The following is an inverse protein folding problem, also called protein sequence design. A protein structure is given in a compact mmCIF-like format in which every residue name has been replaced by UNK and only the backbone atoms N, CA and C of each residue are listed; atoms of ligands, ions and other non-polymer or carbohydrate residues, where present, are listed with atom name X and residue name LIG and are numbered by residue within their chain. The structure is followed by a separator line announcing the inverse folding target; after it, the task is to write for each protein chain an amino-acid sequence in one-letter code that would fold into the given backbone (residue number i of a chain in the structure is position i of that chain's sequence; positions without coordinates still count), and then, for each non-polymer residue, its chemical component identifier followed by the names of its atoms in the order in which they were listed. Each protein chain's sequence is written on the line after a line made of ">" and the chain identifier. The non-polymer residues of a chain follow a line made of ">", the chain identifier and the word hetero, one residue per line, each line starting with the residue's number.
data_IF_350296217734
#
_entry.id   IF_350296217734
#
_cell.length_a   1.000
_cell.length_b   1.000
_cell.length_c   1.000
_cell.angle_alpha   90.00
_cell.angle_beta   90.00
_cell.angle_gamma   90.00
#
_symmetry.space_group_name_H-M   'P 1'
#
loop_
_entity.id
_entity.type
_entity.pdbx_description
1 polymer ?
#
# COMPACT_ATOMS: atom_id res chain seq x y z
N UNK A 1 -22.56 -34.86 -45.77
CA UNK A 1 -22.44 -33.54 -45.57
C UNK A 1 -23.95 -33.10 -44.61
N UNK A 2 -24.10 -32.96 -43.19
CA UNK A 2 -25.17 -33.16 -42.41
C UNK A 2 -24.58 -32.34 -41.08
N UNK A 3 -25.48 -31.22 -40.66
CA UNK A 3 -25.11 -30.30 -39.90
C UNK A 3 -26.44 -30.74 -38.39
N UNK A 4 -25.87 -31.03 -37.78
CA UNK A 4 -26.70 -31.48 -36.80
C UNK A 4 -26.29 -30.37 -35.71
N UNK A 5 -27.66 -29.24 -35.35
CA UNK A 5 -27.59 -28.51 -34.60
C UNK A 5 -27.50 -28.86 -33.18
N UNK A 6 -26.54 -28.53 -32.01
CA UNK A 6 -26.36 -28.82 -30.90
C UNK A 6 -27.17 -27.51 -30.21
N UNK A 7 -27.99 -28.23 -29.57
CA UNK A 7 -28.82 -27.12 -28.24
C UNK A 7 -28.20 -26.75 -27.63
N UNK A 8 -27.76 -25.13 -27.23
CA UNK A 8 -27.42 -24.53 -26.19
C UNK A 8 -28.55 -25.01 -24.63
N UNK A 9 -27.82 -25.69 -23.97
CA UNK A 9 -28.52 -25.41 -22.54
C UNK A 9 -27.53 -24.67 -21.90
N UNK A 10 -28.71 -23.67 -21.75
CA UNK A 10 -28.81 -22.57 -20.65
C UNK A 10 -28.62 -23.33 -18.97
N UNK A 11 -27.35 -23.52 -19.02
CA UNK A 11 -27.37 -24.15 -17.41
C UNK A 11 -26.36 -23.08 -16.45
N UNK A 12 -27.93 -22.93 -15.60
CA UNK A 12 -27.60 -22.56 -14.08
C UNK A 12 -26.34 -21.43 -13.85
N UNK A 13 -26.65 -19.87 -14.16
CA UNK A 13 -25.82 -19.10 -13.20
C UNK A 13 -26.69 -19.51 -11.74
N UNK A 14 -24.94 -19.98 -11.28
CA UNK A 14 -24.80 -19.84 -9.75
C UNK A 14 -24.45 -18.51 -9.76
N UNK A 15 -25.92 -17.90 -9.11
CA UNK A 15 -26.00 -16.73 -8.04
C UNK A 15 -25.07 -17.55 -6.72
N UNK A 16 -23.99 -16.88 -6.03
CA UNK A 16 -24.16 -17.47 -5.25
C UNK A 16 -24.78 -16.44 -4.18
N UNK A 17 -25.12 -18.10 -3.52
CA UNK A 17 -26.35 -17.80 -1.75
C UNK A 17 -25.00 -17.24 -1.20
N UNK A 18 -24.93 -15.73 -0.90
CA UNK A 18 -24.21 -15.14 0.47
C UNK A 18 -25.51 -15.69 1.46
N UNK A 19 -25.18 -16.74 2.10
CA UNK A 19 -25.79 -17.04 3.28
C UNK A 19 -25.42 -16.26 4.39
N UNK A 20 -26.38 -14.95 4.36
CA UNK A 20 -26.38 -13.46 5.41
C UNK A 20 -26.58 -13.81 6.84
N UNK A 21 -26.46 -15.04 7.28
CA UNK A 21 -26.53 -15.47 8.67
C UNK A 21 -25.05 -15.31 9.02
N UNK A 22 -24.74 -14.54 10.15
CA UNK A 22 -23.84 -14.51 10.93
C UNK A 22 -22.57 -13.44 10.38
N UNK A 23 -23.17 -13.23 9.83
CA UNK A 23 -21.99 -11.83 10.32
C UNK A 23 -22.06 -11.04 11.64
N UNK A 24 -21.49 -11.99 12.07
CA UNK A 24 -21.53 -11.22 13.72
C UNK A 24 -20.92 -10.08 14.06
N UNK A 25 -21.55 -9.94 15.30
CA UNK A 25 -20.78 -8.14 16.12
C UNK A 25 -19.57 -8.05 15.99
N UNK A 26 -18.54 -9.22 15.65
CA UNK A 26 -17.45 -9.17 16.13
C UNK A 26 -16.99 -8.30 14.66
N UNK A 27 -17.57 -8.45 13.37
CA UNK A 27 -16.85 -7.77 12.16
C UNK A 27 -17.09 -5.77 11.99
N UNK A 28 -18.08 -5.81 12.71
CA UNK A 28 -17.95 -3.99 12.81
C UNK A 28 -17.70 -3.64 14.29
N UNK A 29 -17.53 -4.61 15.13
CA UNK A 29 -16.52 -4.11 16.53
C UNK A 29 -14.98 -4.17 16.02
N UNK A 30 -14.80 -4.89 15.31
CA UNK A 30 -13.23 -4.84 14.35
C UNK A 30 -12.91 -3.89 13.10
N UNK A 31 -14.50 -3.25 12.61
CA UNK A 31 -14.13 -2.42 11.76
C UNK A 31 -13.76 -0.95 12.63
N UNK A 32 -15.05 -0.85 13.78
CA UNK A 32 -14.93 0.16 14.53
C UNK A 32 -13.50 0.85 15.26
N UNK A 33 -13.24 -0.50 15.71
CA UNK A 33 -11.69 -0.62 16.86
C UNK A 33 -10.35 -0.04 15.53
N UNK A 34 -10.60 -0.49 14.68
CA UNK A 34 -9.89 0.12 13.18
C UNK A 34 -9.95 1.20 13.27
N UNK A 35 -11.03 1.73 13.05
CA UNK A 35 -11.31 3.53 12.35
C UNK A 35 -10.72 4.30 13.78
N UNK A 36 -11.32 3.69 14.86
CA UNK A 36 -10.42 4.45 15.74
C UNK A 36 -8.89 4.09 16.08
N UNK A 37 -7.93 3.48 15.54
CA UNK A 37 -6.77 2.83 15.62
C UNK A 37 -5.88 3.68 14.63
N UNK A 38 -6.77 4.04 13.34
CA UNK A 38 -6.49 5.00 11.99
C UNK A 38 -6.45 6.23 12.52
N UNK A 39 -7.58 6.54 13.32
CA UNK A 39 -7.80 8.01 14.29
C UNK A 39 -6.83 8.49 15.22
N UNK A 40 -6.40 7.47 16.23
CA UNK A 40 -5.33 7.48 16.52
C UNK A 40 -4.01 7.66 16.42
N UNK A 41 -3.79 7.03 15.43
CA UNK A 41 -2.68 7.09 14.39
C UNK A 41 -2.20 8.36 13.79
N UNK A 42 -3.62 9.22 13.20
CA UNK A 42 -3.10 10.60 12.69
C UNK A 42 -2.48 11.77 13.99
N UNK A 43 -3.30 11.56 15.24
CA UNK A 43 -3.23 11.93 16.46
C UNK A 43 -1.70 12.31 16.55
N UNK A 44 -0.46 11.46 16.11
CA UNK A 44 1.09 11.36 16.72
C UNK A 44 1.82 12.19 15.51
N UNK A 45 1.15 13.19 14.81
CA UNK A 45 1.82 14.08 14.03
C UNK A 45 1.91 15.01 14.45
N UNK A 46 1.61 15.57 16.18
CA UNK A 46 1.29 16.77 16.90
C UNK A 46 2.48 16.10 17.96
N UNK A 47 2.59 15.01 18.40
CA UNK A 47 3.60 14.33 19.64
C UNK A 47 5.68 14.41 18.97
N UNK A 48 5.26 14.27 17.20
CA UNK A 48 6.34 13.83 16.46
C UNK A 48 6.77 15.18 16.63
N UNK A 49 6.28 16.42 15.97
CA UNK A 49 6.59 17.85 15.85
C UNK A 49 7.27 18.27 17.33
N UNK A 50 6.46 17.68 18.41
CA UNK A 50 7.12 18.47 20.22
C UNK A 50 8.06 17.99 20.47
N UNK A 51 8.39 16.54 20.28
CA UNK A 51 9.15 15.36 20.96
C UNK A 51 10.17 14.88 20.44
N UNK A 52 10.05 15.35 18.80
CA UNK A 52 11.16 14.78 17.70
C UNK A 52 11.32 14.01 17.27
N UNK A 53 12.16 13.24 16.39
CA UNK A 53 12.82 12.04 15.68
C UNK A 53 12.47 10.67 16.82
N UNK A 54 12.78 10.63 17.49
CA UNK A 54 12.58 8.82 18.39
C UNK A 54 10.73 9.15 18.46
N UNK A 55 10.37 9.79 18.95
CA UNK A 55 9.29 9.81 19.05
C UNK A 55 8.17 9.80 17.30
N UNK A 56 8.74 9.88 16.43
CA UNK A 56 7.75 9.46 15.06
C UNK A 56 8.60 8.27 14.51
N UNK A 57 9.38 7.53 15.36
CA UNK A 57 9.70 5.97 14.64
C UNK A 57 9.34 4.89 15.78
N UNK A 58 9.26 5.27 17.12
CA UNK A 58 8.68 4.56 17.85
C UNK A 58 7.02 4.31 17.62
N UNK A 59 6.47 5.71 17.53
CA UNK A 59 5.25 5.70 17.26
C UNK A 59 4.68 5.00 16.03
N UNK A 60 5.66 5.20 14.49
CA UNK A 60 5.31 4.17 13.60
C UNK A 60 5.38 3.17 13.16
N UNK A 61 6.63 2.44 14.47
CA UNK A 61 6.91 1.13 14.50
C UNK A 61 5.84 0.43 15.23
N UNK A 62 5.22 0.97 16.06
CA UNK A 62 3.94 0.63 16.64
C UNK A 62 2.58 0.57 16.44
N UNK A 63 3.08 1.53 15.07
CA UNK A 63 1.23 1.56 14.33
C UNK A 63 1.65 0.53 13.09
N UNK A 64 2.82 0.35 12.60
CA UNK A 64 3.00 -1.12 11.76
C UNK A 64 2.76 -2.38 12.23
N UNK A 65 3.28 -2.36 13.73
CA UNK A 65 3.41 -3.52 14.27
C UNK A 65 2.13 -3.95 14.59
N UNK A 66 1.35 -3.28 15.11
CA UNK A 66 -0.17 -3.34 15.77
C UNK A 66 -1.02 -3.60 14.56
N UNK A 67 -0.87 -3.08 13.50
CA UNK A 67 -1.40 -3.03 11.84
C UNK A 67 -1.38 -4.66 11.60
N UNK A 68 -0.38 -5.41 11.61
CA UNK A 68 0.42 -6.28 11.42
C UNK A 68 -0.19 -7.56 12.43
N UNK A 69 -0.08 -7.05 13.53
CA UNK A 69 -0.67 -8.17 14.81
C UNK A 69 -2.05 -8.38 14.38
N UNK A 70 -3.10 -7.26 14.15
CA UNK A 70 -4.07 -6.79 14.12
C UNK A 70 -4.74 -8.25 12.88
N UNK A 71 -4.21 -7.61 11.62
CA UNK A 71 -4.56 -8.35 10.46
C UNK A 71 -4.24 -10.25 10.87
N UNK A 72 -2.97 -10.32 11.41
CA UNK A 72 -2.86 -11.82 11.82
C UNK A 72 -3.65 -12.27 12.69
N UNK A 73 -3.86 -11.81 13.69
CA UNK A 73 -5.16 -12.45 14.95
C UNK A 73 -6.53 -12.53 14.86
N UNK A 74 -6.43 -11.34 14.27
CA UNK A 74 -8.13 -10.85 13.87
C UNK A 74 -8.78 -10.43 12.27
N UNK A 75 -8.01 -10.82 11.82
CA UNK A 75 -8.81 -10.68 10.12
C UNK A 75 -8.11 -12.07 9.04
N UNK A 76 -6.94 -13.32 9.76
CA UNK A 76 -6.56 -13.90 8.99
C UNK A 76 -5.57 -13.99 7.45
N UNK A 77 -6.16 -12.22 7.37
CA UNK A 77 -5.54 -12.18 5.73
C UNK A 77 -4.55 -12.44 5.55
N UNK A 78 -3.36 -11.88 6.60
CA UNK A 78 -2.05 -11.69 6.72
C UNK A 78 -1.51 -13.54 6.70
N UNK A 79 -1.96 -14.02 7.48
CA UNK A 79 -1.65 -15.71 7.62
C UNK A 79 -1.69 -16.16 6.25
N UNK A 80 -3.03 -15.70 5.99
CA UNK A 80 -3.44 -16.79 4.11
C UNK A 80 -2.50 -15.95 2.91
N UNK A 81 -1.94 -14.65 3.19
CA UNK A 81 -1.19 -14.19 2.58
C UNK A 81 0.27 -14.96 2.43
N UNK A 82 0.92 -15.28 3.19
CA UNK A 82 2.09 -15.40 3.76
C UNK A 82 1.68 -17.14 3.62
N UNK A 83 1.25 -17.50 3.62
CA UNK A 83 0.82 -18.68 3.57
C UNK A 83 1.13 -19.26 1.78
N UNK A 84 0.26 -18.17 0.99
CA UNK A 84 0.46 -18.20 -0.66
C UNK A 84 1.74 -17.91 -0.95
N UNK A 85 2.18 -17.24 -0.43
CA UNK A 85 3.64 -16.92 -0.91
C UNK A 85 4.67 -17.96 -0.50
N UNK A 86 4.67 -18.64 0.40
CA UNK A 86 5.25 -19.86 0.85
C UNK A 86 5.22 -20.94 -0.48
N UNK A 87 3.61 -21.19 -0.19
CA UNK A 87 2.85 -22.07 -1.58
C UNK A 87 3.26 -22.06 -2.75
N UNK A 88 3.85 -21.10 -3.14
CA UNK A 88 4.13 -20.80 -4.82
C UNK A 88 5.70 -20.72 -4.62
N UNK A 89 5.94 -20.84 -3.54
CA UNK A 89 7.87 -21.43 -3.73
C UNK A 89 8.68 -19.86 -4.29
N UNK A 90 7.80 -18.50 -3.84
CA UNK A 90 8.32 -17.49 -3.66
C UNK A 90 9.67 -17.10 -2.89
N UNK A 91 9.23 -17.85 -1.70
CA UNK A 91 10.38 -17.74 -0.50
C UNK A 91 10.59 -19.01 0.11
N UNK A 92 10.92 -19.16 0.93
CA UNK A 92 11.64 -20.52 1.52
C UNK A 92 10.64 -20.86 2.34
N UNK A 93 10.40 -20.01 3.89
CA UNK A 93 8.95 -20.24 4.96
C UNK A 93 9.05 -18.73 4.80
N UNK A 94 7.83 -19.02 6.07
CA UNK A 94 7.41 -17.94 6.40
C UNK A 94 7.61 -17.05 7.29
N UNK A 95 8.84 -17.26 8.09
CA UNK A 95 10.06 -16.45 8.81
C UNK A 95 10.81 -15.43 7.68
N UNK A 96 10.77 -15.96 6.52
CA UNK A 96 11.47 -15.10 5.54
C UNK A 96 10.58 -14.02 5.21
N UNK A 97 9.35 -13.93 4.58
CA UNK A 97 8.08 -12.85 4.44
C UNK A 97 8.29 -12.14 6.07
N UNK A 98 8.29 -12.80 7.34
CA UNK A 98 7.77 -12.29 8.14
C UNK A 98 8.72 -11.13 8.72
N UNK A 99 10.12 -11.56 8.36
CA UNK A 99 11.34 -11.03 8.27
C UNK A 99 11.39 -9.64 7.61
N UNK A 100 11.66 -10.18 6.10
CA UNK A 100 10.99 -8.94 4.87
C UNK A 100 10.43 -7.81 5.48
N UNK A 101 8.91 -8.51 6.31
CA UNK A 101 7.91 -7.34 6.57
C UNK A 101 8.67 -6.60 8.13
N UNK A 102 9.23 -7.11 8.43
CA UNK A 102 10.03 -6.29 9.89
C UNK A 102 11.11 -5.35 9.55
N UNK A 103 11.61 -5.76 8.19
CA UNK A 103 12.94 -5.21 7.89
C UNK A 103 12.15 -3.98 7.00
N UNK A 104 11.00 -4.05 6.34
CA UNK A 104 10.66 -3.16 5.36
C UNK A 104 9.73 -1.76 6.39
N UNK A 105 9.41 -2.19 7.59
CA UNK A 105 8.67 -1.63 8.77
C UNK A 105 9.90 -0.77 9.36
N UNK A 106 11.03 -1.29 9.58
CA UNK A 106 12.24 -0.18 9.89
C UNK A 106 12.59 0.52 9.22
N UNK A 107 13.01 0.12 7.68
CA UNK A 107 13.67 0.79 6.60
C UNK A 107 13.10 1.99 6.07
N UNK A 108 11.24 1.80 5.65
CA UNK A 108 10.88 2.85 5.61
C UNK A 108 10.48 3.65 6.78
N UNK A 109 10.61 3.18 8.07
CA UNK A 109 10.26 4.05 8.96
C UNK A 109 11.76 5.38 9.27
N UNK A 110 12.59 4.47 9.10
CA UNK A 110 14.61 5.05 9.15
C UNK A 110 14.17 6.14 8.09
N UNK A 111 13.88 5.88 6.88
CA UNK A 111 13.70 6.94 5.95
C UNK A 111 12.73 8.24 5.96
N UNK A 112 11.89 7.88 6.46
CA UNK A 112 11.08 8.95 7.00
C UNK A 112 12.03 10.03 7.95
N UNK A 113 12.67 9.49 8.96
CA UNK A 113 13.15 9.85 10.02
C UNK A 113 14.77 11.09 9.64
N UNK A 114 14.74 9.87 8.89
CA UNK A 114 16.13 10.80 7.83
C UNK A 114 15.88 12.06 7.05
N UNK A 115 14.99 11.48 6.18
CA UNK A 115 14.42 12.45 5.49
C UNK A 115 14.05 13.86 6.14
N UNK A 116 13.61 13.68 7.29
CA UNK A 116 12.52 14.86 8.23
C UNK A 116 13.88 15.24 8.77
N UNK A 117 14.58 14.49 9.35
CA UNK A 117 15.89 15.56 10.25
C UNK A 117 16.69 16.11 8.81
N UNK A 118 17.12 15.26 7.68
CA UNK A 118 17.84 16.16 6.75
C UNK A 118 17.54 17.33 6.09
N UNK A 119 16.00 17.42 6.12
CA UNK A 119 15.29 18.15 5.86
C UNK A 119 14.86 19.67 6.67
N UNK A 120 15.41 19.53 7.63
CA UNK A 120 15.34 20.31 9.38
C UNK A 120 13.75 20.80 9.70
N UNK A 121 12.80 19.48 8.99
CA UNK A 121 11.50 20.00 9.83
C UNK A 121 11.23 20.08 10.77
N UNK A 122 11.95 19.25 12.16
CA UNK A 122 11.73 19.37 13.52
C UNK A 122 12.43 21.10 13.86
N UNK A 123 12.59 21.40 12.94
CA UNK A 123 13.20 23.22 13.30
C UNK A 123 12.41 24.27 12.53
N UNK A 124 11.45 23.69 11.43
CA UNK A 124 10.55 24.64 10.68
C UNK A 124 9.64 25.08 11.85
N UNK A 125 9.42 26.53 11.58
CA UNK A 125 8.74 27.26 12.25
C UNK A 125 7.09 26.69 11.57
N UNK A 126 6.19 25.92 12.80
CA UNK A 126 4.67 26.03 12.18
C UNK A 126 3.72 26.85 11.73
N UNK A 127 3.50 26.86 10.71
CA UNK A 127 2.07 27.72 10.10
C UNK A 127 1.30 27.36 9.73
N UNK A 128 -0.09 27.94 9.76
CA UNK A 128 -1.24 27.21 9.43
C UNK A 128 -1.87 28.25 8.43
N UNK A 129 -1.36 28.06 7.20
CA UNK A 129 -1.95 29.30 6.36
C UNK A 129 -2.50 28.75 5.27
N UNK A 130 -2.92 29.38 3.78
CA UNK A 130 -3.44 28.62 2.40
C UNK A 130 -1.98 28.11 1.81
N UNK A 131 -0.84 28.71 2.05
CA UNK A 131 0.37 28.31 1.70
C UNK A 131 1.07 27.02 2.54
N UNK A 132 0.62 26.57 3.56
CA UNK A 132 0.65 25.21 3.79
C UNK A 132 -0.12 24.29 3.12
N UNK A 133 -1.05 24.50 3.04
CA UNK A 133 -1.84 23.37 1.85
C UNK A 133 -1.83 23.34 0.77
N UNK A 134 -1.76 24.36 0.13
CA UNK A 134 -0.81 24.45 -1.67
C UNK A 134 -0.11 23.36 -1.23
N UNK A 135 0.84 24.00 -0.29
CA UNK A 135 2.66 23.06 -1.14
C UNK A 135 2.47 21.56 0.00
N UNK A 136 1.88 21.05 0.78
CA UNK A 136 1.49 19.70 0.65
C UNK A 136 0.70 19.24 -0.21
N UNK A 137 -0.24 19.60 -0.53
CA UNK A 137 -1.09 18.86 -2.07
C UNK A 137 -0.08 18.95 -2.99
N UNK A 138 1.33 19.84 -3.46
CA UNK A 138 1.90 19.59 -4.18
C UNK A 138 2.81 18.42 -3.96
N UNK A 139 3.28 18.34 -2.83
CA UNK A 139 4.26 17.50 -2.55
C UNK A 139 3.82 16.16 -2.61
N UNK A 140 2.28 15.95 -2.18
CA UNK A 140 1.77 14.64 -2.76
C UNK A 140 1.06 14.21 -3.99
N UNK A 141 0.89 15.13 -4.89
CA UNK A 141 1.14 14.91 -6.05
C UNK A 141 2.06 15.22 -6.64
N UNK A 142 3.10 15.57 -6.58
CA UNK A 142 4.62 14.97 -6.59
C UNK A 142 4.51 13.50 -6.67
N UNK A 143 4.82 13.73 -5.21
CA UNK A 143 4.62 12.05 -4.76
C UNK A 143 3.90 11.17 -5.45
N UNK A 144 2.87 10.76 -5.71
CA UNK A 144 1.90 10.41 -6.56
C UNK A 144 2.03 9.76 -7.91
N UNK A 145 3.00 10.95 -8.73
CA UNK A 145 3.39 11.15 -9.99
C UNK A 145 4.75 10.05 -10.15
N UNK A 146 5.51 10.42 -8.85
CA UNK A 146 6.80 9.40 -9.13
C UNK A 146 6.45 8.07 -8.73
N UNK A 147 5.57 7.85 -7.70
CA UNK A 147 4.93 6.45 -7.37
C UNK A 147 4.28 6.14 -8.78
N UNK A 148 3.47 6.37 -9.00
CA UNK A 148 2.60 6.14 -10.82
C UNK A 148 3.43 5.57 -11.88
N UNK A 149 3.99 6.61 -12.00
CA UNK A 149 5.38 6.19 -12.80
C UNK A 149 6.45 5.16 -12.92
N UNK A 150 7.19 5.05 -11.47
CA UNK A 150 7.80 4.15 -11.49
C UNK A 150 7.19 2.24 -11.05
N UNK A 151 5.98 2.32 -10.55
CA UNK A 151 4.95 1.02 -10.34
C UNK A 151 4.76 0.16 -11.78
N UNK A 152 3.90 1.51 -12.51
CA UNK A 152 3.76 1.11 -13.68
C UNK A 152 4.86 0.80 -15.01
N UNK A 153 5.87 1.69 -14.62
CA UNK A 153 6.75 1.53 -15.69
C UNK A 153 7.80 0.50 -15.66
N UNK A 154 8.32 0.77 -14.62
CA UNK A 154 9.38 -0.27 -13.93
C UNK A 154 8.47 -1.60 -13.54
N UNK A 155 7.76 -1.65 -12.44
CA UNK A 155 7.57 -2.68 -11.29
C UNK A 155 6.27 -3.87 -12.55
N UNK A 156 5.50 -2.71 -13.26
CA UNK A 156 4.65 -3.97 -14.33
C UNK A 156 5.12 -3.92 -15.77
N UNK A 157 5.88 -2.90 -15.85
CA UNK A 157 6.54 -2.36 -17.16
C UNK A 157 7.66 -3.67 -17.74
N UNK A 158 8.50 -3.81 -16.97
CA UNK A 158 10.01 -4.93 -16.81
C UNK A 158 9.91 -5.85 -16.18
N UNK A 159 10.74 -7.06 -16.84
CA UNK A 159 10.37 -8.62 -16.20
C UNK A 159 11.03 -8.67 -15.03
N UNK A 160 12.00 -7.63 -14.63
CA UNK A 160 12.21 -7.78 -13.34
C UNK A 160 11.32 -6.94 -12.62
N UNK A 161 11.22 -6.00 -12.75
CA UNK A 161 9.64 -5.16 -11.78
C UNK A 161 9.06 -6.78 -11.77
N UNK A 162 8.34 -7.22 -12.46
CA UNK A 162 7.30 -7.70 -12.52
C UNK A 162 7.93 -9.21 -11.31
N UNK A 163 8.84 -10.03 -11.80
CA UNK A 163 9.42 -10.82 -10.10
C UNK A 163 9.56 -10.04 -9.18
N UNK A 164 10.43 -8.98 -8.99
CA UNK A 164 10.04 -8.21 -7.62
C UNK A 164 8.66 -8.35 -7.29
N UNK A 165 7.69 -7.61 -7.67
CA UNK A 165 6.29 -7.22 -7.69
C UNK A 165 5.91 -8.28 -7.51
N UNK A 166 5.92 -9.49 -7.55
CA UNK A 166 5.15 -10.42 -7.96
C UNK A 166 4.71 -10.87 -6.26
N UNK A 167 5.76 -10.59 -5.42
CA UNK A 167 5.62 -11.51 -3.96
C UNK A 167 4.18 -10.29 -3.23
N UNK A 168 4.09 -9.08 -3.76
CA UNK A 168 3.46 -8.31 -3.03
C UNK A 168 2.14 -8.09 -3.90
N UNK A 169 1.97 -9.05 -4.93
CA UNK A 169 0.51 -8.75 -5.62
C UNK A 169 0.21 -10.39 -5.11
N UNK A 170 0.99 -11.27 -5.03
CA UNK A 170 0.46 -12.67 -4.27
C UNK A 170 -0.46 -12.14 -3.22
N UNK A 171 -0.86 -10.98 -2.39
CA UNK A 171 -1.61 -10.53 -1.72
C UNK A 171 -2.79 -10.51 -2.17
N UNK A 172 -3.92 -11.19 -1.62
CA UNK A 172 -5.20 -11.09 -2.01
C UNK A 172 -6.15 -12.09 -0.68
N UNK A 173 -7.06 -11.68 -0.94
CA UNK A 173 -7.41 -10.13 -0.80
C UNK A 173 -6.31 -8.69 -0.07
N UNK A 174 -5.81 -7.94 -0.56
CA UNK A 174 -4.90 -7.28 -0.19
C UNK A 174 -5.57 -6.60 1.76
N UNK A 175 -4.73 -6.49 1.74
CA UNK A 175 -4.93 -5.90 3.85
C UNK A 175 -3.91 -4.80 4.11
N UNK A 176 -4.17 -4.37 4.78
CA UNK A 176 -2.45 -3.48 5.58
C UNK A 176 -1.36 -4.03 6.06
N UNK A 177 -1.39 -5.26 6.15
CA UNK A 177 -0.08 -6.07 6.06
C UNK A 177 0.50 -6.32 4.80
N UNK A 178 -0.51 -5.70 3.88
CA UNK A 178 0.28 -6.14 2.34
C UNK A 178 1.12 -4.61 2.09
N UNK A 179 0.71 -3.91 2.68
CA UNK A 179 1.59 -2.21 2.89
C UNK A 179 3.27 -2.65 3.58
N UNK A 180 3.01 -4.30 4.06
CA UNK A 180 4.73 -4.37 4.49
C UNK A 180 5.23 -5.32 3.91
N UNK A 181 4.26 -6.61 2.94
CA UNK A 181 4.63 -7.72 2.22
C UNK A 181 5.83 -6.92 0.79
N UNK A 182 6.42 -7.16 1.27
CA UNK A 182 7.43 -6.27 0.01
C UNK A 182 8.87 -7.51 -0.42
N UNK A 183 9.78 -7.76 -1.34
CA UNK A 183 10.39 -7.39 -2.10
C UNK A 183 11.16 -6.20 -1.63
N UNK A 184 12.54 -6.37 -1.17
CA UNK A 184 13.22 -5.17 -0.59
C UNK A 184 13.59 -3.80 -1.48
N UNK A 185 13.45 -4.18 -3.19
CA UNK A 185 13.73 -3.84 -4.31
C UNK A 185 12.76 -2.99 -4.38
N UNK A 186 11.47 -3.61 -4.37
CA UNK A 186 9.96 -3.21 -4.96
C UNK A 186 9.44 -2.03 -3.44
N UNK A 187 9.81 -2.76 -2.57
CA UNK A 187 9.69 -1.20 -1.61
C UNK A 187 10.33 0.14 -1.69
N UNK A 188 11.80 0.31 -2.08
CA UNK A 188 12.73 1.08 -2.10
C UNK A 188 11.93 2.04 -3.69
N UNK A 189 11.09 0.76 -4.42
CA UNK A 189 10.91 1.66 -5.69
C UNK A 189 9.66 2.38 -5.37
N UNK A 190 8.58 1.53 -4.68
CA UNK A 190 7.12 2.34 -4.63
C UNK A 190 7.10 3.03 -3.79
N UNK A 191 8.17 3.22 -2.12
CA UNK A 191 8.10 4.03 -0.81
C UNK A 191 9.26 5.21 -0.90
N UNK A 192 10.56 3.97 -1.14
CA UNK A 192 11.57 5.00 -0.50
C UNK A 192 11.97 6.20 -1.32
N UNK A 193 11.89 6.02 -2.91
CA UNK A 193 12.00 6.45 -4.29
C UNK A 193 11.70 7.95 -3.97
N UNK A 194 9.86 7.43 -4.09
CA UNK A 194 8.49 8.49 -3.64
C UNK A 194 8.83 9.54 -2.91
N UNK A 195 8.73 9.14 -1.48
CA UNK A 195 9.23 10.04 -0.53
C UNK A 195 10.59 10.56 -0.23
N UNK A 196 11.64 9.93 -1.16
CA UNK A 196 13.16 10.79 -1.34
C UNK A 196 12.75 11.92 -2.55
N UNK A 197 11.93 11.65 -3.26
CA UNK A 197 11.82 12.56 -4.34
C UNK A 197 10.69 13.62 -4.10
N UNK A 198 9.95 13.48 -3.09
CA UNK A 198 8.99 14.18 -2.60
C UNK A 198 9.86 14.80 -1.57
N UNK A 199 10.62 14.82 -0.93
CA UNK A 199 11.65 15.32 -0.25
C UNK A 199 12.44 16.28 -0.75
N UNK A 200 13.01 16.01 -1.90
CA UNK A 200 14.27 16.74 -2.97
C UNK A 200 12.66 17.79 -3.47
N UNK A 201 11.69 17.72 -3.66
CA UNK A 201 11.14 18.39 -4.19
C UNK A 201 10.62 19.57 -3.58
N UNK A 202 10.42 19.39 -2.23
CA UNK A 202 9.90 19.91 -1.05
C UNK A 202 11.66 20.72 -0.56
N UNK A 203 12.36 20.56 -0.47
CA UNK A 203 13.67 21.05 -0.22
C UNK A 203 13.71 22.10 -0.67
N UNK A 204 14.16 21.19 -2.80
CA UNK A 204 14.55 22.50 -4.02
C UNK A 204 13.62 24.00 -4.39
N UNK A 205 12.60 23.16 -4.06
CA UNK A 205 11.55 23.92 -5.73
C UNK A 205 10.66 25.13 -4.36
N UNK A 206 10.00 23.86 -2.86
CA UNK A 206 8.92 24.31 -2.01
C UNK A 206 9.46 25.54 -1.16
N UNK A 207 10.62 24.84 -0.65
CA UNK A 207 11.57 25.72 0.39
C UNK A 207 10.64 25.29 2.08
N UNK A 208 9.89 24.88 2.09
CA UNK A 208 9.04 24.86 2.97
C UNK A 208 9.05 23.23 4.10
N UNK A 209 9.99 22.72 4.60
CA UNK A 209 10.14 21.92 5.82
C UNK A 209 8.94 21.38 6.71
N UNK A 210 8.22 22.56 6.99
CA UNK A 210 6.78 22.15 7.57
C UNK A 210 5.67 21.91 7.02
N UNK A 211 5.59 21.82 5.95
CA UNK A 211 4.93 21.47 4.78
C UNK A 211 5.05 20.04 4.50
N UNK A 212 6.55 19.71 4.01
CA UNK A 212 7.45 18.55 4.26
C UNK A 212 6.85 17.55 5.16
N UNK A 213 6.93 18.07 6.27
CA UNK A 213 6.93 16.63 7.69
C UNK A 213 5.27 16.97 7.66
N UNK A 214 4.32 17.21 7.41
CA UNK A 214 2.69 17.16 6.86
C UNK A 214 2.47 16.17 5.66
N UNK A 215 3.43 16.50 5.04
CA UNK A 215 3.08 15.56 3.60
C UNK A 215 3.82 13.93 4.20
N UNK A 216 4.98 13.97 4.40
CA UNK A 216 5.53 12.83 4.85
C UNK A 216 4.27 11.88 5.69
N UNK A 217 4.02 12.66 7.03
CA UNK A 217 2.58 12.01 7.77
C UNK A 217 1.66 11.54 6.96
N UNK A 218 0.88 12.35 6.38
CA UNK A 218 -0.51 12.14 5.71
C UNK A 218 0.14 11.29 4.50
N UNK A 219 1.51 10.90 3.79
CA UNK A 219 1.72 9.75 2.93
C UNK A 219 1.69 8.72 3.85
N UNK A 220 2.72 8.45 4.82
CA UNK A 220 2.91 7.13 5.86
C UNK A 220 1.59 6.70 6.51
N UNK A 221 0.58 7.83 6.96
CA UNK A 221 -0.57 7.05 7.27
C UNK A 221 -1.59 6.52 6.14
N UNK A 222 -1.23 7.04 4.89
CA UNK A 222 -2.20 6.49 3.68
C UNK A 222 -1.90 5.04 3.39
N UNK A 223 -0.82 4.82 3.28
CA UNK A 223 0.28 3.79 2.98
C UNK A 223 0.16 2.45 3.98
N UNK A 224 -0.12 3.20 5.53
CA UNK A 224 -0.34 2.34 6.61
C UNK A 224 -1.79 1.57 6.51
N UNK A 225 -2.71 2.41 6.12
CA UNK A 225 -4.07 2.41 6.67
C UNK A 225 -5.49 2.26 5.41
N UNK A 226 -4.85 3.40 4.42
CA UNK A 226 -5.35 3.93 3.47
C UNK A 226 -5.21 2.59 2.18
N UNK A 227 -3.99 2.56 1.78
CA UNK A 227 -3.44 2.19 0.31
C UNK A 227 -4.35 0.80 -0.33
N UNK A 228 -4.12 0.16 0.45
CA UNK A 228 -4.43 -1.67 0.73
C UNK A 228 -6.09 -2.22 1.45
N UNK A 229 -6.30 -1.26 2.14
CA UNK A 229 -7.42 -1.49 2.92
C UNK A 229 -8.65 -2.28 2.86
N UNK A 230 -8.55 -3.71 3.08
CA UNK A 230 -10.24 -3.91 2.66
C UNK A 230 -11.29 -3.43 2.84
N UNK A 231 -11.48 -2.46 4.11
CA UNK A 231 -12.68 -1.41 4.52
C UNK A 231 -12.92 -0.98 3.22
N UNK A 232 -12.06 0.20 3.14
CA UNK A 232 -11.79 1.34 1.97
C UNK A 232 -12.04 0.83 0.61
N UNK A 233 -11.57 -0.19 0.51
CA UNK A 233 -11.18 -0.38 -1.36
C UNK A 233 -11.18 0.83 -1.55
N UNK A 234 -9.99 1.07 -1.86
CA UNK A 234 -9.68 2.34 -2.56
C UNK A 234 -8.82 1.79 -3.69
N UNK A 235 -8.31 3.05 -4.63
CA UNK A 235 -7.82 2.62 -6.33
C UNK A 235 -6.60 0.89 -6.09
N UNK A 236 -5.68 1.50 -5.22
CA UNK A 236 -4.48 0.72 -4.84
C UNK A 236 -5.29 -0.82 -4.52
N UNK A 237 -6.13 -1.16 -4.04
CA UNK A 237 -6.82 -2.02 -3.23
C UNK A 237 -7.55 -2.85 -4.60
N UNK A 238 -8.41 -2.14 -5.32
CA UNK A 238 -8.44 -2.71 -6.47
C UNK A 238 -7.43 -3.46 -7.62
N UNK A 239 -6.53 -2.41 -7.49
CA UNK A 239 -5.10 -2.75 -8.63
C UNK A 239 -5.03 -4.42 -7.99
N UNK A 240 -4.82 -4.62 -6.78
CA UNK A 240 -4.61 -5.89 -5.96
C UNK A 240 -5.03 -6.74 -7.04
N UNK A 241 -6.23 -6.83 -7.02
CA UNK A 241 -7.81 -7.43 -7.27
C UNK A 241 -7.56 -8.05 -8.89
N UNK A 242 -7.63 -6.57 -9.56
CA UNK A 242 -7.32 -6.34 -11.00
C UNK A 242 -6.07 -5.46 -10.89
N UNK A 243 -4.86 -6.68 -11.43
CA UNK A 243 -3.73 -6.13 -11.57
C UNK A 243 -3.48 -4.98 -12.81
N UNK A 244 -4.61 -5.24 -13.95
CA UNK A 244 -4.97 -4.07 -15.26
C UNK A 244 -5.80 -2.84 -15.12
N UNK A 245 -6.06 -2.48 -13.67
CA UNK A 245 -6.88 -1.56 -13.24
C UNK A 245 -6.65 -0.28 -12.71
N UNK A 246 -5.98 0.23 -12.00
CA UNK A 246 -5.23 1.14 -11.63
C UNK A 246 -3.57 1.37 -10.96
N UNK A 247 -2.42 1.53 -11.32
CA UNK A 247 -1.21 2.10 -10.95
C UNK A 247 -1.00 3.32 -10.27
N UNK A 248 -2.40 4.16 -9.71
CA UNK A 248 -2.25 4.95 -8.47
C UNK A 248 -2.70 5.09 -7.33
N UNK A 249 -1.41 5.72 -6.40
CA UNK A 249 -2.13 5.31 -4.93
C UNK A 249 -3.18 6.11 -4.13
N UNK A 250 -2.91 7.12 -4.52
CA UNK A 250 -3.75 8.28 -3.97
C UNK A 250 -5.40 8.40 -4.77
N UNK A 251 -5.25 8.72 -6.10
CA UNK A 251 -6.15 8.85 -7.05
C UNK A 251 -6.81 7.66 -7.53
N UNK A 252 -7.68 7.82 -8.21
CA UNK A 252 -8.50 6.82 -9.31
C UNK A 252 -8.70 7.55 -10.71
N UNK A 253 -7.47 7.80 -11.08
CA UNK A 253 -6.95 8.32 -12.73
C UNK A 253 -6.92 7.44 -13.82
N UNK A 254 -7.95 6.52 -13.71
CA UNK A 254 -7.88 5.10 -14.68
C UNK A 254 -8.10 5.68 -16.44
N UNK A 255 -8.36 7.01 -16.78
CA UNK A 255 -8.81 7.49 -17.84
C UNK A 255 -7.35 8.15 -18.46
N UNK A 256 -6.56 8.42 -17.57
CA UNK A 256 -5.69 9.46 -17.68
C UNK A 256 -3.89 8.25 -18.44
N UNK A 257 -4.05 6.99 -17.28
CA UNK A 257 -3.14 6.04 -17.67
C UNK A 257 -3.40 5.06 -18.30
N UNK A 258 -3.56 4.58 -19.71
CA UNK A 258 -4.25 3.32 -20.54
C UNK A 258 -3.28 1.75 -20.18
N UNK A 259 -3.60 0.63 -19.74
CA UNK A 259 -3.06 -0.17 -18.95
C UNK A 259 -1.93 -0.45 -19.80
N UNK A 260 -0.42 -0.62 -19.40
CA UNK A 260 0.39 -1.27 -20.30
C UNK A 260 -0.02 -2.24 -20.80
N UNK A 261 0.67 -2.68 -21.87
CA UNK A 261 0.75 -3.43 -23.04
C UNK A 261 1.24 -4.78 -23.12
N UNK A 262 2.33 -4.48 -21.65
CA UNK A 262 2.24 -5.89 -20.89
C UNK A 262 2.72 -5.49 -19.94
N UNK A 263 1.94 -6.56 -19.04
CA UNK A 263 1.70 -6.75 -17.68
C UNK A 263 2.47 -8.04 -17.00
N UNK A 264 3.79 -7.78 -16.65
CA UNK A 264 4.75 -8.75 -16.14
C UNK A 264 4.16 -9.65 -14.83
N UNK A 265 3.56 -8.85 -14.13
CA UNK A 265 2.78 -9.09 -12.74
C UNK A 265 1.78 -10.06 -13.43
N UNK A 266 1.00 -9.44 -14.25
CA UNK A 266 -0.27 -10.39 -14.58
C UNK A 266 0.26 -11.64 -15.19
N UNK A 267 1.13 -11.99 -16.02
CA UNK A 267 1.37 -12.98 -16.36
C UNK A 267 1.97 -13.89 -15.42
N UNK A 268 2.71 -13.55 -14.54
CA UNK A 268 3.28 -14.32 -13.29
C UNK A 268 2.25 -14.87 -12.47
N UNK A 269 1.39 -13.70 -12.18
CA UNK A 269 0.29 -13.93 -10.97
C UNK A 269 -0.38 -14.98 -11.64
N UNK A 270 -0.90 -14.73 -12.68
CA UNK A 270 -2.25 -15.75 -12.91
C UNK A 270 -1.60 -17.16 -14.06
N UNK A 271 -0.32 -17.46 -14.39
CA UNK A 271 0.38 -18.46 -14.92
C UNK A 271 0.16 -19.56 -14.12
N UNK A 272 0.18 -19.74 -13.06
CA UNK A 272 0.47 -20.64 -12.12
C UNK A 272 -0.84 -20.98 -11.41
N UNK A 273 -2.33 -20.41 -12.39
CA UNK A 273 -3.40 -21.14 -12.35
C UNK A 273 -3.63 -21.97 -13.45
N UNK A 274 -2.98 -23.46 -12.92
CA UNK A 274 -3.39 -24.54 -13.61
C UNK A 274 -4.54 -25.06 -12.54
N UNK A 275 -5.66 -24.13 -12.89
CA UNK A 275 -6.95 -24.57 -12.62
C UNK A 275 -7.80 -24.64 -13.79
#
# INVERSE_FOLDING_TARGET
>A
MHRTKNKQTSGALLSPVFSAGGVTKSILLQKILFEIYSWLSLQFIFPSYYYGGPTLFVAQTFLAGGACYWDWHIGDTMKNNVDRIVARGLVRNRFEVLFAMYMTILTSQSIALTLAILSGCFQASAHYDFQLARNVVYCILFNEAVFSTSHRYFLHGTELGGKIHQIHHTCRPSSFSTSFIFHFWDSNTEFTASFCCMAAFCNFFLKDPFALLCSLHIGYLWYSVGDHSENLKLGHFWHHHFINSNYTAYTDIRYFWPAPKTDFVRERVFSDRKD
#
